data_IF_242937942072
#
_entry.id   IF_242937942072
#
_cell.length_a   1.000
_cell.length_b   1.000
_cell.length_c   1.000
_cell.angle_alpha   90.00
_cell.angle_beta   90.00
_cell.angle_gamma   90.00
#
_symmetry.space_group_name_H-M   'P 1'
#
loop_
_entity.id
_entity.type
_entity.pdbx_description
1 polymer ?
#
# COMPACT_ATOMS: atom_id res chain seq x y z
N UNK A 1 -23.24 -3.02 -5.63
CA UNK A 1 -22.43 -1.95 -5.28
C UNK A 1 -21.33 -2.21 -4.95
N UNK A 2 -20.42 -1.93 -5.84
CA UNK A 2 -18.96 -1.52 -5.11
C UNK A 2 -18.89 -1.49 -4.21
N UNK A 3 -18.98 -1.90 -3.14
CA UNK A 3 -18.59 -1.04 -1.56
C UNK A 3 -17.36 -0.84 -1.46
N UNK A 4 -17.37 0.64 -0.37
CA UNK A 4 -16.20 0.79 0.22
C UNK A 4 -15.21 -0.36 0.76
N UNK A 5 -15.94 -1.20 1.51
CA UNK A 5 -15.05 -2.40 1.93
C UNK A 5 -14.70 -3.49 0.31
N UNK A 6 -15.24 -2.96 -0.43
CA UNK A 6 -14.27 -3.98 -1.58
C UNK A 6 -13.27 -3.32 -1.68
N UNK A 7 -13.46 -1.99 -2.05
CA UNK A 7 -11.95 -1.28 -2.45
C UNK A 7 -11.35 -1.33 -1.64
N UNK A 8 -11.57 -1.58 0.35
CA UNK A 8 -10.81 -1.32 0.95
C UNK A 8 -9.75 -2.57 0.55
N UNK A 9 -10.77 -3.90 0.83
CA UNK A 9 -10.12 -5.28 0.64
C UNK A 9 -9.35 -5.46 -0.49
N UNK A 10 -8.92 -5.02 -1.48
CA UNK A 10 -8.25 -4.86 -3.14
C UNK A 10 -6.97 -3.87 -2.18
N UNK A 11 -7.04 -2.66 -1.59
CA UNK A 11 -5.92 -1.85 -0.66
C UNK A 11 -5.14 -2.98 -0.26
N UNK A 12 -5.95 -3.19 0.86
CA UNK A 12 -5.25 -4.63 1.93
C UNK A 12 -4.21 -5.52 1.06
N UNK A 13 -5.13 -6.34 0.17
CA UNK A 13 -4.26 -6.79 -0.12
C UNK A 13 -2.88 -6.57 -1.32
N UNK A 14 -3.10 -5.50 -2.46
CA UNK A 14 -2.31 -5.21 -2.34
C UNK A 14 -1.01 -4.55 -1.97
N UNK A 15 -1.77 -4.18 -0.46
CA UNK A 15 -0.30 -3.26 -0.07
C UNK A 15 -0.03 -4.91 0.66
N UNK A 16 -0.53 -5.59 1.17
CA UNK A 16 0.02 -7.13 1.33
C UNK A 16 1.21 -7.53 0.58
N UNK A 17 0.92 -7.97 -0.56
CA UNK A 17 1.37 -7.72 -1.42
C UNK A 17 2.69 -7.18 -1.97
N UNK A 18 2.62 -5.50 -2.11
CA UNK A 18 3.79 -5.41 -2.01
C UNK A 18 5.01 -5.38 -0.99
N UNK A 19 4.46 -5.50 0.28
CA UNK A 19 5.24 -5.60 1.59
C UNK A 19 5.64 -7.04 1.23
N UNK A 20 4.82 -8.24 0.70
CA UNK A 20 5.76 -9.38 0.28
C UNK A 20 6.61 -9.25 -0.40
N UNK A 21 6.42 -9.13 -1.92
CA UNK A 21 7.58 -8.46 -2.60
C UNK A 21 8.76 -7.97 -2.46
N UNK A 22 8.81 -6.84 -1.49
CA UNK A 22 9.48 -6.26 -1.21
C UNK A 22 10.41 -6.90 0.00
N UNK A 23 10.11 -7.74 0.79
CA UNK A 23 10.86 -8.57 1.61
C UNK A 23 11.65 -9.89 0.76
N UNK A 24 10.82 -9.92 -0.15
CA UNK A 24 11.62 -11.30 -0.77
C UNK A 24 12.91 -10.59 -1.79
N UNK A 25 12.41 -9.38 -2.37
CA UNK A 25 13.00 -8.70 -3.34
C UNK A 25 14.86 -8.96 -2.45
N UNK A 26 14.03 -7.80 -1.49
CA UNK A 26 15.52 -7.82 -0.14
C UNK A 26 16.34 -9.31 0.32
N UNK A 27 15.46 -10.16 0.55
CA UNK A 27 16.03 -11.34 0.65
C UNK A 27 17.32 -11.96 -0.08
N UNK A 28 16.41 -11.87 -1.69
CA UNK A 28 17.47 -12.39 -2.88
C UNK A 28 18.34 -11.41 -3.05
N UNK A 29 18.27 -10.40 -2.61
CA UNK A 29 19.45 -9.07 -3.11
C UNK A 29 20.91 -9.53 -2.04
N UNK A 30 20.08 -9.57 -1.10
CA UNK A 30 21.47 -9.64 0.21
C UNK A 30 21.80 -11.03 0.31
N UNK A 31 21.18 -12.10 -0.44
CA UNK A 31 22.13 -13.51 -0.65
C UNK A 31 22.82 -13.29 -1.95
N UNK A 32 22.48 -13.14 -3.22
CA UNK A 32 22.95 -12.55 -4.30
C UNK A 32 24.63 -11.78 -4.83
N UNK A 33 24.11 -10.46 -3.86
CA UNK A 33 24.89 -9.39 -4.51
C UNK A 33 24.96 -9.11 -5.78
N UNK A 34 23.78 -9.73 -6.70
CA UNK A 34 23.39 -9.74 -7.99
C UNK A 34 22.80 -8.34 -8.24
N UNK A 35 23.24 -7.13 -8.84
CA UNK A 35 22.68 -6.11 -9.82
C UNK A 35 21.38 -6.14 -10.18
N UNK A 36 21.05 -7.34 -10.70
CA UNK A 36 19.59 -7.24 -11.16
C UNK A 36 18.38 -7.16 -9.64
N UNK A 37 19.26 -8.31 -8.72
CA UNK A 37 18.21 -8.35 -7.89
C UNK A 37 18.18 -7.23 -6.70
N UNK A 38 19.30 -6.03 -6.64
CA UNK A 38 19.36 -4.99 -6.41
C UNK A 38 18.17 -3.88 -6.81
N UNK A 39 18.42 -4.25 -8.31
CA UNK A 39 17.38 -3.39 -9.24
C UNK A 39 15.82 -3.90 -8.87
N UNK A 40 15.57 -5.58 -8.93
CA UNK A 40 14.58 -5.91 -8.45
C UNK A 40 13.73 -5.57 -6.60
N UNK A 41 14.82 -5.23 -5.87
CA UNK A 41 14.28 -4.41 -4.62
C UNK A 41 14.21 -3.54 -4.71
N UNK A 42 14.88 -2.53 -5.51
CA UNK A 42 14.29 -0.97 -6.07
C UNK A 42 13.04 -0.64 -6.32
N UNK A 43 12.91 -2.04 -7.73
CA UNK A 43 11.75 -1.87 -8.28
C UNK A 43 10.43 -1.84 -7.21
N UNK A 44 10.44 -2.84 -6.40
CA UNK A 44 9.92 -3.48 -5.40
C UNK A 44 9.51 -2.66 -4.45
N UNK A 45 10.35 -1.48 -3.41
CA UNK A 45 10.16 -0.47 -3.34
C UNK A 45 9.47 0.44 -3.72
N UNK A 46 9.57 0.68 -4.73
CA UNK A 46 8.59 2.22 -5.53
C UNK A 46 7.20 1.44 -5.67
N UNK A 47 7.02 0.22 -5.72
CA UNK A 47 5.98 -0.42 -5.87
C UNK A 47 4.82 -0.18 -4.13
N UNK A 48 6.09 -0.32 -3.15
CA UNK A 48 5.20 -0.86 -1.79
C UNK A 48 5.02 0.93 -1.48
N UNK A 49 5.91 2.07 -1.99
CA UNK A 49 5.68 3.20 -1.84
C UNK A 49 4.46 4.16 -2.23
N UNK A 50 3.69 3.46 -4.00
CA UNK A 50 2.89 3.83 -4.24
C UNK A 50 1.52 2.86 -3.29
N UNK A 51 1.62 1.98 -2.68
CA UNK A 51 0.41 1.09 -1.88
C UNK A 51 0.29 2.16 -0.48
N UNK A 52 1.74 2.56 0.05
CA UNK A 52 1.38 3.13 1.28
C UNK A 52 0.73 4.76 1.22
N UNK A 53 1.00 5.51 -0.21
CA UNK A 53 0.33 6.31 -0.29
C UNK A 53 -1.22 6.26 -0.78
N UNK A 54 -1.45 5.47 -1.05
CA UNK A 54 -2.63 4.80 -1.21
C UNK A 54 -3.83 4.53 0.22
N UNK A 55 -2.79 3.86 1.17
CA UNK A 55 -3.30 4.09 2.39
C UNK A 55 -3.55 5.02 3.11
N UNK A 56 -2.36 6.04 2.93
CA UNK A 56 -2.79 7.69 3.80
C UNK A 56 -3.95 8.13 3.05
N UNK A 57 -4.05 8.50 1.97
CA UNK A 57 -4.85 8.94 1.07
C UNK A 57 -6.52 8.54 1.48
N UNK A 58 -6.57 7.13 1.62
CA UNK A 58 -7.83 6.16 2.10
C UNK A 58 -7.93 6.64 3.67
N UNK A 59 -6.84 6.57 4.31
CA UNK A 59 -7.30 7.62 6.04
C UNK A 59 -8.07 8.74 5.88
N UNK A 60 -7.04 9.60 5.39
CA UNK A 60 -7.71 11.15 5.01
C UNK A 60 -9.27 11.26 4.61
N UNK A 61 -9.51 10.27 3.60
CA UNK A 61 -11.18 10.11 2.95
C UNK A 61 -11.82 9.74 4.15
N UNK A 62 -11.79 8.94 4.92
CA UNK A 62 -13.04 8.28 5.88
C UNK A 62 -12.91 9.60 7.09
N UNK A 63 -11.47 10.27 7.43
CA UNK A 63 -11.35 11.33 8.25
C UNK A 63 -12.47 12.54 7.80
N UNK A 64 -12.21 13.24 6.90
CA UNK A 64 -13.10 13.92 6.41
C UNK A 64 -14.81 13.83 5.86
N UNK A 65 -14.61 12.44 5.95
CA UNK A 65 -16.27 11.97 5.53
C UNK A 65 -16.88 11.97 6.98
N UNK A 66 -15.94 11.13 8.19
CA UNK A 66 -16.62 11.17 9.36
C UNK A 66 -16.58 12.69 9.83
N UNK A 67 -15.75 13.63 9.82
CA UNK A 67 -15.93 15.01 9.83
C UNK A 67 -17.21 15.44 9.46
N UNK A 68 -17.33 15.42 8.11
CA UNK A 68 -18.42 16.12 7.20
C UNK A 68 -20.09 15.46 7.85
N UNK A 69 -20.06 14.43 8.34
CA UNK A 69 -20.88 13.25 9.34
C UNK A 69 -21.23 14.17 10.62
N UNK A 70 -20.32 14.11 11.22
CA UNK A 70 -20.63 15.38 13.01
C UNK A 70 -20.99 16.71 12.55
N UNK A 71 -20.07 17.80 11.68
CA UNK A 71 -20.64 18.82 11.10
C UNK A 71 -22.43 19.08 10.67
N UNK A 72 -22.13 17.69 10.53
CA UNK A 72 -23.89 17.88 9.60
C UNK A 72 -25.11 17.61 10.55
N UNK A 73 -24.57 16.63 11.83
CA UNK A 73 -25.55 16.36 13.14
C UNK A 73 -25.48 17.81 14.29
N UNK A 74 -26.66 18.05 14.33
CA UNK A 74 -27.02 19.40 15.15
C UNK A 74 -26.63 19.27 16.49
#
# INVERSE_FOLDING_TARGET
MSSIEAVQRRLDTYFQRATDNVNNSAMNAAESQSLDDMHSFVTSMNGMSVAVNAATQQTAAHHNLAKAIIDAMP
#
